data_IF_937201212905
#
_entry.id   IF_937201212905
#
_cell.length_a   1.000
_cell.length_b   1.000
_cell.length_c   1.000
_cell.angle_alpha   90.00
_cell.angle_beta   90.00
_cell.angle_gamma   90.00
#
_symmetry.space_group_name_H-M   'P 1'
#
loop_
_entity.id
_entity.type
_entity.pdbx_description
1 polymer ?
#
# COMPACT_ATOMS: atom_id res chain seq x y z
N UNK A 1 32.65 -16.72 29.78
CA UNK A 1 33.19 -17.14 28.60
C UNK A 1 34.37 -16.45 28.18
N UNK A 2 35.86 -17.01 27.62
CA UNK A 2 36.99 -16.23 27.43
C UNK A 2 37.04 -15.54 25.67
N UNK A 3 36.95 -14.37 26.01
CA UNK A 3 36.76 -13.37 24.24
C UNK A 3 37.50 -14.44 23.33
N UNK A 4 38.48 -15.42 23.37
CA UNK A 4 39.03 -15.97 22.08
C UNK A 4 37.99 -16.69 21.51
N UNK A 5 37.28 -17.60 22.80
CA UNK A 5 36.19 -18.94 22.39
C UNK A 5 35.19 -17.95 21.43
N UNK A 6 34.69 -17.29 22.09
CA UNK A 6 33.46 -16.22 21.11
C UNK A 6 34.12 -15.72 19.38
N UNK A 7 35.54 -15.41 19.57
CA UNK A 7 36.00 -15.06 18.06
C UNK A 7 36.29 -16.35 17.22
N UNK A 8 36.31 -17.78 17.89
CA UNK A 8 36.56 -18.97 17.32
C UNK A 8 35.47 -19.68 16.71
N UNK A 9 34.50 -19.34 17.62
CA UNK A 9 32.92 -19.63 17.47
C UNK A 9 32.43 -19.03 16.20
N UNK A 10 32.27 -17.45 16.05
CA UNK A 10 31.87 -16.34 15.59
C UNK A 10 32.71 -16.75 13.88
N UNK A 11 33.75 -17.38 13.87
CA UNK A 11 34.63 -17.34 12.83
C UNK A 11 34.20 -18.57 12.46
N UNK A 12 33.60 -19.69 12.96
CA UNK A 12 33.45 -20.49 12.28
C UNK A 12 32.06 -20.58 11.67
N UNK A 13 31.41 -20.02 12.54
CA UNK A 13 29.60 -19.91 12.38
C UNK A 13 29.74 -18.70 11.04
N UNK A 14 30.53 -18.05 10.52
CA UNK A 14 30.94 -17.10 10.16
C UNK A 14 31.27 -18.09 8.60
N UNK A 15 31.81 -18.67 8.55
CA UNK A 15 32.40 -19.85 7.64
C UNK A 15 31.65 -20.56 6.93
N UNK A 16 30.40 -21.49 7.77
CA UNK A 16 29.82 -22.11 7.57
C UNK A 16 28.39 -21.00 6.81
N UNK A 17 28.10 -20.10 7.65
CA UNK A 17 27.20 -19.09 7.02
C UNK A 17 27.61 -19.00 5.47
N UNK A 18 28.85 -18.37 5.35
CA UNK A 18 29.67 -18.12 3.80
C UNK A 18 29.65 -19.00 2.85
N UNK A 19 30.05 -20.65 3.56
CA UNK A 19 29.46 -21.85 2.57
C UNK A 19 28.21 -22.31 2.07
N UNK A 20 27.00 -22.19 3.33
CA UNK A 20 25.68 -22.35 2.84
C UNK A 20 25.32 -21.20 1.93
N UNK A 21 25.93 -19.73 2.15
CA UNK A 21 25.19 -19.02 1.10
C UNK A 21 25.73 -19.03 -0.34
N UNK A 22 27.04 -19.56 -0.71
CA UNK A 22 28.21 -20.04 -1.70
C UNK A 22 27.01 -20.77 -2.40
N UNK A 23 26.88 -21.79 -1.91
CA UNK A 23 26.04 -23.30 -2.48
C UNK A 23 24.50 -22.77 -2.55
N UNK A 24 24.16 -22.03 -1.88
CA UNK A 24 22.62 -21.07 -2.34
C UNK A 24 22.55 -20.30 -3.58
N UNK A 25 23.56 -19.81 -3.78
CA UNK A 25 24.11 -18.72 -5.26
C UNK A 25 24.40 -19.97 -6.29
N UNK A 26 24.78 -20.79 -6.27
CA UNK A 26 25.73 -22.24 -7.12
C UNK A 26 24.35 -22.31 -7.30
N UNK A 27 23.21 -22.37 -7.03
CA UNK A 27 22.10 -23.26 -6.93
C UNK A 27 21.81 -24.85 -6.57
N UNK A 28 22.65 -25.08 -5.53
CA UNK A 28 22.92 -26.61 -5.20
C UNK A 28 21.97 -26.38 -4.19
N UNK A 29 21.85 -25.38 -3.30
CA UNK A 29 21.06 -25.86 -2.07
C UNK A 29 19.99 -24.28 -1.90
N UNK A 30 18.44 -24.62 -1.45
CA UNK A 30 17.00 -23.78 -1.42
C UNK A 30 16.93 -23.41 -0.19
N UNK A 31 17.97 -23.86 0.84
CA UNK A 31 17.43 -23.17 2.37
C UNK A 31 17.36 -21.66 1.93
N UNK A 32 17.56 -20.66 1.68
CA UNK A 32 16.97 -19.67 1.96
C UNK A 32 15.21 -19.52 1.25
N UNK A 33 15.16 -20.14 0.33
CA UNK A 33 14.07 -20.43 -0.07
C UNK A 33 12.90 -20.99 0.77
N UNK A 34 12.92 -21.65 1.80
CA UNK A 34 11.85 -22.30 2.74
C UNK A 34 12.24 -22.06 4.05
N UNK A 35 13.54 -20.99 4.41
CA UNK A 35 13.78 -20.55 5.73
C UNK A 35 13.44 -19.55 6.08
N UNK A 36 13.64 -18.76 5.46
CA UNK A 36 12.99 -17.87 5.53
C UNK A 36 11.90 -17.28 5.36
N UNK A 37 10.73 -17.55 4.80
CA UNK A 37 9.26 -17.64 4.55
C UNK A 37 8.65 -18.39 6.06
N UNK A 38 9.64 -19.61 6.45
CA UNK A 38 9.32 -20.49 7.60
C UNK A 38 9.62 -19.37 8.95
N UNK A 39 10.52 -18.18 9.02
CA UNK A 39 10.98 -17.44 9.93
C UNK A 39 10.34 -16.57 10.34
N UNK A 40 9.76 -15.72 9.39
CA UNK A 40 8.89 -14.55 9.07
C UNK A 40 7.63 -15.03 9.25
N UNK A 41 7.31 -15.95 8.81
CA UNK A 41 5.62 -16.82 9.15
C UNK A 41 5.41 -16.97 10.71
N UNK A 42 6.81 -17.45 11.19
CA UNK A 42 7.13 -17.59 12.62
C UNK A 42 6.54 -16.47 13.31
N UNK A 43 7.86 -15.56 13.13
CA UNK A 43 7.60 -14.31 13.86
C UNK A 43 6.54 -13.77 13.72
N UNK A 44 5.50 -13.05 12.35
CA UNK A 44 4.67 -12.81 12.50
C UNK A 44 3.53 -13.11 13.41
N UNK A 45 3.39 -14.71 13.45
CA UNK A 45 2.77 -15.27 14.43
C UNK A 45 2.81 -14.95 15.42
N UNK A 46 3.63 -15.08 16.04
CA UNK A 46 4.06 -14.49 17.09
C UNK A 46 3.46 -12.90 17.64
N UNK A 47 3.57 -12.04 16.58
CA UNK A 47 3.76 -10.48 16.96
C UNK A 47 1.49 -11.11 17.26
N UNK A 48 0.82 -11.09 15.80
CA UNK A 48 -0.13 -11.94 16.34
C UNK A 48 -0.89 -12.16 17.37
N UNK A 49 0.21 -13.11 18.07
CA UNK A 49 -0.27 -13.71 19.63
C UNK A 49 -0.32 -12.84 20.51
N UNK A 50 0.82 -11.91 20.39
CA UNK A 50 0.88 -10.86 21.20
C UNK A 50 -0.29 -9.82 21.22
N UNK A 51 -0.90 -9.76 20.55
CA UNK A 51 -2.25 -8.62 20.27
C UNK A 51 -2.86 -9.73 20.53
N UNK A 52 -3.51 -11.12 20.23
CA UNK A 52 -4.53 -11.47 20.96
C UNK A 52 -4.39 -11.69 22.05
N UNK A 53 -3.31 -12.54 23.17
CA UNK A 53 -3.32 -12.10 24.26
C UNK A 53 -3.33 -11.04 24.84
N UNK A 54 -2.96 -9.84 24.23
CA UNK A 54 -3.77 -8.28 25.01
C UNK A 54 -3.79 -7.21 23.95
N UNK A 55 -5.08 -7.49 23.71
CA UNK A 55 -5.26 -6.07 22.93
C UNK A 55 -5.08 -4.69 23.30
N UNK A 56 -4.32 -4.44 23.93
CA UNK A 56 -4.06 -3.23 24.51
C UNK A 56 -2.70 -3.10 23.38
N UNK A 57 -1.88 -4.44 23.10
CA UNK A 57 -0.50 -4.23 22.39
C UNK A 57 -1.22 -4.10 20.76
N UNK A 58 -1.73 -3.50 20.29
CA UNK A 58 -2.37 -3.51 18.45
C UNK A 58 -1.18 -3.02 18.26
N UNK A 59 -0.36 -2.32 18.45
CA UNK A 59 0.78 -2.00 17.17
C UNK A 59 1.25 -3.06 17.29
N UNK A 60 1.11 -4.61 17.77
CA UNK A 60 1.90 -6.14 17.33
C UNK A 60 0.90 -6.67 15.95
N UNK A 61 0.37 -6.29 15.86
CA UNK A 61 -1.26 -6.23 14.62
C UNK A 61 -0.48 -6.03 13.31
N UNK A 62 0.70 -4.79 13.17
CA UNK A 62 1.24 -4.12 11.78
C UNK A 62 2.46 -5.05 11.64
N UNK A 63 3.33 -5.23 12.78
CA UNK A 63 4.98 -6.24 12.04
C UNK A 63 4.15 -7.59 11.87
N UNK A 64 3.55 -7.97 12.92
CA UNK A 64 2.60 -9.40 12.16
C UNK A 64 2.17 -9.62 11.00
N UNK A 65 1.15 -8.53 10.72
CA UNK A 65 0.46 -8.61 8.91
C UNK A 65 1.66 -8.55 8.39
N UNK A 66 2.59 -7.89 8.79
CA UNK A 66 3.83 -7.32 7.74
C UNK A 66 5.03 -8.67 7.61
N UNK A 67 4.77 -9.09 8.16
CA UNK A 67 5.69 -10.32 8.41
C UNK A 67 5.51 -11.60 7.85
N UNK A 68 4.18 -12.04 7.85
CA UNK A 68 2.80 -12.67 7.34
C UNK A 68 2.83 -12.29 5.90
N UNK A 69 3.04 -11.03 5.27
CA UNK A 69 2.46 -10.92 3.79
C UNK A 69 2.86 -10.98 3.16
N UNK A 70 5.36 -10.97 3.79
CA UNK A 70 6.33 -11.13 3.27
C UNK A 70 5.95 -12.60 3.50
N UNK A 71 5.79 -13.28 4.13
CA UNK A 71 6.23 -14.48 4.23
C UNK A 71 5.45 -15.65 2.98
N UNK A 72 4.25 -14.63 3.23
CA UNK A 72 3.03 -15.33 2.17
C UNK A 72 3.43 -14.99 0.70
N UNK A 73 3.75 -13.60 0.43
CA UNK A 73 4.41 -13.61 -1.03
C UNK A 73 5.71 -14.16 -1.25
N UNK A 74 6.68 -14.76 -0.54
CA UNK A 74 7.94 -15.64 -0.69
C UNK A 74 7.43 -17.21 -1.17
N UNK A 75 6.35 -17.30 -0.04
CA UNK A 75 5.53 -18.77 -0.25
C UNK A 75 4.90 -18.75 -1.99
N UNK A 76 4.55 -18.13 -2.24
CA UNK A 76 4.00 -17.60 -3.52
C UNK A 76 4.57 -17.66 -4.64
N UNK A 77 5.59 -16.71 -4.48
CA UNK A 77 6.92 -17.08 -5.37
C UNK A 77 7.58 -18.65 -6.10
N UNK A 78 7.43 -19.47 -4.76
CA UNK A 78 8.20 -20.52 -4.30
C UNK A 78 6.82 -21.73 -5.09
N UNK A 79 5.94 -21.91 -4.83
CA UNK A 79 5.07 -22.99 -4.80
C UNK A 79 3.88 -22.37 -6.68
N UNK A 80 3.69 -21.32 -6.84
CA UNK A 80 3.13 -20.47 -7.40
C UNK A 80 3.29 -19.39 -8.33
N UNK A 81 4.58 -19.70 -9.27
CA UNK A 81 5.87 -18.63 -9.12
C UNK A 81 5.19 -17.56 -10.04
N UNK A 82 4.16 -18.16 -11.25
CA UNK A 82 3.05 -17.01 -12.05
C UNK A 82 2.19 -16.26 -11.43
N UNK A 83 1.59 -16.47 -10.07
CA UNK A 83 0.55 -16.08 -9.30
C UNK A 83 1.47 -14.95 -8.40
N UNK A 84 2.27 -15.19 -8.11
CA UNK A 84 3.64 -14.83 -7.33
C UNK A 84 4.27 -13.39 -7.92
N UNK A 85 4.75 -13.37 -9.02
CA UNK A 85 5.06 -12.31 -10.35
C UNK A 85 3.63 -11.56 -10.53
N UNK A 86 2.58 -11.77 -10.64
CA UNK A 86 1.32 -10.73 -10.87
C UNK A 86 0.51 -10.74 -9.63
N UNK A 87 1.09 -11.61 -8.60
CA UNK A 87 -0.14 -10.87 -7.57
C UNK A 87 0.67 -10.79 -5.97
N UNK A 88 2.10 -11.10 -5.76
CA UNK A 88 3.14 -11.35 -4.62
C UNK A 88 2.89 -9.71 -4.07
N UNK A 89 3.39 -8.35 -4.82
CA UNK A 89 3.47 -7.13 -4.19
C UNK A 89 2.05 -6.84 -4.18
N UNK A 90 0.63 -6.92 -4.65
CA UNK A 90 -0.61 -6.64 -4.21
C UNK A 90 -0.87 -7.31 -3.06
N UNK A 91 -0.78 -8.75 -2.68
CA UNK A 91 -0.58 -9.54 -1.59
C UNK A 91 0.24 -9.09 -0.16
N UNK A 92 1.56 -8.30 -0.54
CA UNK A 92 2.42 -7.59 0.80
C UNK A 92 2.01 -6.71 0.79
N UNK A 93 1.69 -5.26 0.04
CA UNK A 93 0.71 -4.40 0.17
C UNK A 93 -0.49 -4.15 0.97
N UNK A 94 -1.62 -5.23 0.19
CA UNK A 94 -2.79 -5.29 0.69
C UNK A 94 -2.73 -5.81 1.90
N UNK A 95 -1.80 -7.22 2.06
CA UNK A 95 -1.57 -7.50 3.77
C UNK A 95 -1.67 -6.06 5.33
N UNK A 96 -0.04 -5.20 4.27
CA UNK A 96 -0.14 -4.32 5.17
C UNK A 96 -1.23 -3.36 5.61
N UNK A 97 -1.46 -3.37 4.55
CA UNK A 97 -3.02 -2.58 4.58
C UNK A 97 -3.97 -2.98 5.45
N UNK A 98 -4.13 -4.13 5.43
CA UNK A 98 -5.25 -4.96 6.22
C UNK A 98 -4.81 -4.67 7.53
N UNK A 99 -3.61 -4.92 8.12
CA UNK A 99 -3.04 -4.44 9.73
C UNK A 99 -3.45 -3.36 9.92
N UNK A 100 -3.58 -1.99 8.73
CA UNK A 100 -3.95 -1.10 9.43
C UNK A 100 -5.57 -0.70 9.70
N UNK A 101 -6.30 -1.54 8.60
CA UNK A 101 -7.41 -1.57 9.04
C UNK A 101 -7.79 -2.27 10.21
N UNK A 102 -7.17 -3.58 10.68
CA UNK A 102 -7.43 -4.39 11.88
C UNK A 102 -7.15 -3.24 12.81
N UNK A 103 -6.11 -2.85 13.43
CA UNK A 103 -5.28 -1.21 13.97
C UNK A 103 -6.79 -0.48 14.56
N UNK A 104 -7.72 0.19 13.04
CA UNK A 104 -8.87 0.91 13.61
C UNK A 104 -9.65 0.18 13.92
N UNK A 105 -10.22 -0.84 13.72
CA UNK A 105 -11.50 -2.09 14.21
C UNK A 105 -10.88 -2.20 15.25
N UNK A 106 -9.61 -2.07 16.12
CA UNK A 106 -9.20 -2.58 17.18
C UNK A 106 -9.50 -1.28 18.53
N UNK A 107 -9.59 -0.20 17.93
CA UNK A 107 -10.13 1.10 18.59
C UNK A 107 -10.50 2.54 17.49
N UNK A 108 -11.65 2.69 17.99
CA UNK A 108 -12.23 3.82 16.73
C UNK A 108 -11.20 5.29 17.42
N UNK A 109 -11.01 5.08 18.10
CA UNK A 109 -9.22 6.43 18.63
C UNK A 109 -8.60 6.83 17.29
N UNK A 110 -8.28 5.27 16.79
CA UNK A 110 -7.07 5.03 15.58
C UNK A 110 -7.79 5.70 14.11
N UNK A 111 -8.21 6.54 14.48
CA UNK A 111 -8.48 6.51 13.02
C UNK A 111 -7.87 7.05 11.89
N UNK A 112 -6.51 7.46 12.10
CA UNK A 112 -5.34 7.79 11.40
C UNK A 112 -4.81 6.45 10.68
N UNK A 113 -5.31 4.90 11.02
CA UNK A 113 -5.04 4.12 10.30
C UNK A 113 -5.77 3.69 8.99
N UNK A 114 -6.66 4.37 9.18
CA UNK A 114 -7.79 4.35 8.00
C UNK A 114 -6.74 4.72 6.75
N UNK A 115 -6.11 5.94 7.05
CA UNK A 115 -5.16 6.50 5.67
C UNK A 115 -4.34 5.78 4.68
N UNK A 116 -3.20 5.17 5.88
CA UNK A 116 -2.09 4.34 5.63
C UNK A 116 -3.38 3.14 4.83
N UNK A 117 -4.16 2.11 5.77
CA UNK A 117 -4.67 1.41 5.20
C UNK A 117 -5.54 1.38 4.03
N UNK A 118 -6.37 2.61 3.53
CA UNK A 118 -6.90 2.91 2.24
C UNK A 118 -5.70 3.26 1.13
N UNK A 119 -4.45 4.09 1.20
CA UNK A 119 -3.69 3.92 0.24
C UNK A 119 -2.99 3.14 -0.05
N UNK A 120 -2.62 2.20 1.09
CA UNK A 120 -1.88 0.93 0.98
C UNK A 120 -3.07 -0.14 -0.24
N UNK A 121 -4.06 0.12 0.36
CA UNK A 121 -4.99 -0.88 -0.21
C UNK A 121 -4.95 -0.35 -1.91
N UNK A 122 -5.21 1.54 -1.99
CA UNK A 122 -4.94 1.23 -3.24
C UNK A 122 -3.84 0.84 -4.12
N UNK A 123 -2.41 1.35 -3.43
CA UNK A 123 -1.53 1.07 -3.96
C UNK A 123 -1.51 -0.51 -4.32
N UNK A 124 -1.64 -1.55 -3.99
CA UNK A 124 -1.95 -3.43 -3.76
C UNK A 124 -2.86 -3.36 -4.77
N UNK A 125 -3.96 -2.44 -5.28
CA UNK A 125 -5.31 -2.45 -6.16
C UNK A 125 -4.16 -2.85 -7.81
N UNK A 126 -3.51 -1.29 -7.83
CA UNK A 126 -3.05 -0.66 -8.53
C UNK A 126 -1.50 -1.81 -9.10
N UNK A 127 -1.03 -2.11 -8.30
CA UNK A 127 0.01 -3.20 -8.23
C UNK A 127 -0.54 -4.56 -9.10
N UNK A 128 -1.33 -5.27 -8.50
CA UNK A 128 -2.62 -6.35 -8.68
C UNK A 128 -3.27 -7.13 -9.75
N UNK A 129 -3.81 -4.82 -10.23
CA UNK A 129 -4.69 -4.96 -11.59
C UNK A 129 -3.35 -4.37 -12.62
N UNK A 130 -2.60 -4.06 -12.26
CA UNK A 130 -1.26 -3.53 -13.24
C UNK A 130 -1.82 -4.36 -14.91
N UNK A 131 -2.34 -5.56 -15.19
CA UNK A 131 -1.66 -6.25 -16.30
C UNK A 131 -2.89 -5.75 -16.81
N UNK A 132 -4.88 -6.00 -15.75
CA UNK A 132 -5.90 -5.40 -16.63
C UNK A 132 -5.95 -3.75 -16.51
N UNK A 133 -5.37 -3.19 -15.69
CA UNK A 133 -5.03 -1.68 -15.94
C UNK A 133 -3.99 -1.02 -17.21
N UNK A 134 -4.05 -1.75 -17.72
CA UNK A 134 -2.62 -1.63 -19.00
C UNK A 134 -3.52 -0.73 -19.88
N UNK A 135 -3.09 0.33 -20.10
CA UNK A 135 -3.08 1.53 -20.87
C UNK A 135 -4.45 2.75 -20.07
N UNK A 136 -4.74 1.98 -18.50
CA UNK A 136 -4.82 3.49 -17.84
C UNK A 136 -3.91 3.87 -17.11
N UNK A 137 -4.21 5.17 -17.17
CA UNK A 137 -3.18 6.01 -16.38
C UNK A 137 -3.23 5.72 -15.13
N UNK A 138 -2.62 5.26 -14.59
CA UNK A 138 -1.83 4.49 -12.94
C UNK A 138 -2.10 5.54 -11.91
N UNK A 139 -1.56 6.79 -12.02
CA UNK A 139 -1.87 7.94 -11.29
C UNK A 139 -3.53 8.61 -11.01
N UNK A 140 -3.46 8.43 -12.17
CA UNK A 140 -5.74 8.63 -12.11
C UNK A 140 -6.24 8.01 -10.97
N UNK A 141 -5.68 7.03 -11.19
CA UNK A 141 -6.29 5.18 -10.23
C UNK A 141 -6.09 6.02 -8.83
N UNK A 142 -4.60 5.93 -8.61
CA UNK A 142 -4.37 6.25 -7.24
C UNK A 142 -4.76 7.63 -6.35
N UNK A 143 -4.50 8.43 -7.32
CA UNK A 143 -5.56 9.67 -6.88
C UNK A 143 -6.68 9.91 -6.12
N UNK A 144 -7.25 9.15 -7.60
CA UNK A 144 -9.41 8.74 -6.85
C UNK A 144 -9.06 7.64 -5.33
N UNK A 145 -8.17 6.53 -5.62
CA UNK A 145 -7.84 5.68 -4.06
C UNK A 145 -7.83 6.52 -2.83
N UNK A 146 -6.70 7.46 -3.34
CA UNK A 146 -6.65 8.15 -2.01
C UNK A 146 -7.52 9.24 -1.50
N UNK A 147 -8.09 9.64 -2.87
CA UNK A 147 -9.46 10.64 -2.79
C UNK A 147 -10.91 9.87 -1.78
N UNK A 148 -10.94 8.57 -2.25
CA UNK A 148 -12.02 7.81 -1.30
C UNK A 148 -11.03 7.67 -0.24
N UNK A 149 -10.13 7.18 0.34
CA UNK A 149 -9.96 6.78 1.49
C UNK A 149 -10.20 8.57 2.20
N UNK A 150 -9.66 9.36 1.85
CA UNK A 150 -10.38 10.72 2.91
C UNK A 150 -11.86 10.87 2.56
N UNK A 151 -12.58 10.44 1.67
CA UNK A 151 -13.45 10.57 1.80
C UNK A 151 -14.81 9.61 2.91
N UNK A 152 -14.06 8.53 2.52
CA UNK A 152 -14.44 7.32 3.51
C UNK A 152 -14.10 7.91 5.08
N UNK A 153 -13.04 8.45 5.16
CA UNK A 153 -12.71 9.28 6.90
C UNK A 153 -13.27 9.95 7.20
N UNK A 154 -14.17 10.92 6.26
CA UNK A 154 -15.11 12.02 6.38
C UNK A 154 -16.44 11.42 6.95
N UNK A 155 -16.73 9.87 6.77
CA UNK A 155 -17.91 9.50 6.80
C UNK A 155 -17.80 8.39 8.32
N UNK A 156 -16.70 7.71 8.47
CA UNK A 156 -16.85 7.02 9.82
C UNK A 156 -16.81 7.64 10.60
N UNK A 157 -17.67 7.39 12.10
CA UNK A 157 -17.38 7.69 13.38
C UNK A 157 -16.44 7.52 13.63
N UNK A 158 -15.81 8.74 14.76
CA UNK A 158 -14.67 8.54 15.52
C UNK A 158 -14.90 8.94 17.22
N UNK A 159 -14.22 8.65 17.82
CA UNK A 159 -14.81 9.15 19.42
C UNK A 159 -14.97 10.96 19.38
N UNK A 160 -14.07 12.10 18.53
CA UNK A 160 -14.29 12.84 18.41
C UNK A 160 -14.88 13.34 16.91
N UNK A 161 -16.11 13.22 17.07
CA UNK A 161 -16.92 12.94 15.77
C UNK A 161 -16.74 13.17 14.36
N UNK A 162 -17.45 13.88 13.50
CA UNK A 162 -17.36 13.46 12.00
C UNK A 162 -16.16 14.23 11.44
N UNK A 163 -15.14 13.92 11.05
CA UNK A 163 -13.97 14.55 10.23
C UNK A 163 -14.27 14.78 9.02
N UNK A 164 -14.78 16.11 8.96
CA UNK A 164 -15.26 17.06 8.07
C UNK A 164 -14.03 17.55 7.30
N UNK A 165 -12.71 17.62 7.99
CA UNK A 165 -11.55 18.17 6.96
C UNK A 165 -10.88 17.08 6.54
N UNK A 166 -11.57 16.19 6.23
CA UNK A 166 -10.98 15.00 5.08
C UNK A 166 -11.42 15.80 4.05
N UNK A 167 -12.91 16.04 3.57
CA UNK A 167 -13.78 16.66 2.98
C UNK A 167 -12.69 17.25 1.77
N UNK A 168 -12.10 17.82 1.93
CA UNK A 168 -10.84 18.90 1.77
C UNK A 168 -9.76 18.11 0.64
N UNK A 169 -8.98 17.19 1.30
CA UNK A 169 -8.36 16.35 0.51
C UNK A 169 -9.11 15.63 -0.32
N UNK A 170 -10.24 14.89 0.52
CA UNK A 170 -10.92 14.33 -0.93
C UNK A 170 -11.27 14.88 -1.77
N UNK A 171 -11.83 15.57 -2.10
CA UNK A 171 -12.64 16.42 -3.22
C UNK A 171 -11.63 16.48 -4.12
N UNK A 172 -10.48 17.79 -3.26
CA UNK A 172 -9.13 18.17 -4.31
C UNK A 172 -8.14 16.66 -4.91
N UNK A 173 -8.28 15.68 -4.23
CA UNK A 173 -7.79 14.18 -4.53
C UNK A 173 -8.88 13.66 -5.72
N UNK A 174 -10.01 13.86 -5.79
CA UNK A 174 -10.46 12.93 -6.83
C UNK A 174 -10.82 14.04 -8.12
N UNK A 175 -10.84 14.99 -7.87
CA UNK A 175 -11.14 16.11 -8.83
C UNK A 175 -9.60 16.19 -9.70
N UNK A 176 -8.68 15.57 -8.82
CA UNK A 176 -7.29 15.57 -9.89
C UNK A 176 -7.02 14.11 -10.16
N UNK A 177 -7.54 13.50 -9.73
CA UNK A 177 -7.58 12.05 -9.93
C UNK A 177 -8.86 11.65 -11.84
N UNK A 178 -9.47 12.33 -11.90
CA UNK A 178 -10.60 12.40 -12.77
C UNK A 178 -9.86 13.20 -13.94
N UNK A 179 -9.07 14.44 -13.50
CA UNK A 179 -8.57 15.25 -14.56
C UNK A 179 -6.77 14.78 -15.08
N UNK A 180 -6.68 13.73 -14.18
CA UNK A 180 -5.67 12.87 -14.63
C UNK A 180 -5.95 11.69 -15.53
N UNK A 181 -6.98 11.35 -15.05
CA UNK A 181 -7.20 10.14 -15.58
C UNK A 181 -8.18 10.76 -16.94
N UNK A 182 -9.03 11.90 -17.20
CA UNK A 182 -9.51 12.55 -18.77
C UNK A 182 -8.36 13.21 -19.23
N UNK A 183 -7.01 13.02 -18.70
CA UNK A 183 -5.94 13.49 -19.70
C UNK A 183 -5.45 12.66 -20.30
N UNK A 184 -5.51 11.55 -19.37
CA UNK A 184 -4.85 10.36 -20.75
C UNK A 184 -5.49 9.79 -21.44
N UNK A 185 -6.55 10.12 -21.36
CA UNK A 185 -7.83 10.22 -22.58
C UNK A 185 -8.13 11.23 -23.51
N UNK A 186 -7.36 11.51 -24.73
CA UNK A 186 -7.80 12.42 -25.89
C UNK A 186 -9.31 13.39 -25.33
N UNK A 187 -10.05 13.31 -24.50
CA UNK A 187 -11.27 13.98 -24.19
C UNK A 187 -10.54 15.24 -23.52
N UNK A 188 -9.38 15.45 -22.32
CA UNK A 188 -8.93 16.93 -22.56
C UNK A 188 -8.60 17.62 -23.44
N UNK A 189 -8.23 16.60 -24.60
CA UNK A 189 -7.89 17.58 -25.93
C UNK A 189 -8.77 18.50 -26.60
N UNK A 190 -10.59 18.40 -25.88
CA UNK A 190 -11.35 18.78 -26.54
C UNK A 190 -12.18 19.50 -25.08
N UNK A 191 -12.01 19.18 -24.09
CA UNK A 191 -12.45 19.78 -22.75
C UNK A 191 -11.91 20.89 -22.59
N UNK A 192 -10.57 21.43 -22.68
CA UNK A 192 -9.46 22.67 -22.48
C UNK A 192 -9.99 23.49 -23.63
N UNK A 193 -10.11 23.41 -24.84
CA UNK A 193 -10.64 24.19 -25.89
C UNK A 193 -12.31 24.89 -25.48
N UNK A 194 -12.71 24.00 -25.17
CA UNK A 194 -14.59 23.92 -25.26
C UNK A 194 -14.41 25.11 -23.50
N UNK A 195 -13.79 24.56 -22.37
CA UNK A 195 -14.16 25.75 -21.55
C UNK A 195 -13.14 27.39 -22.00
N UNK A 196 -12.22 26.94 -22.47
CA UNK A 196 -11.63 28.69 -23.03
C UNK A 196 -12.55 29.47 -24.46
N UNK A 197 -13.57 28.50 -25.08
CA UNK A 197 -14.52 29.26 -26.44
C UNK A 197 -15.43 29.67 -25.75
N UNK A 198 -16.16 28.91 -23.99
CA UNK A 198 -16.93 29.39 -22.98
C UNK A 198 -16.49 30.60 -22.44
N UNK A 199 -15.88 30.40 -21.87
CA UNK A 199 -15.01 31.57 -20.77
C UNK A 199 -14.95 32.55 -21.75
N UNK A 200 -14.37 32.70 -23.66
CA UNK A 200 -14.37 33.73 -24.17
C UNK A 200 -15.81 34.40 -24.44
N UNK A 201 -16.56 33.50 -24.69
CA UNK A 201 -18.19 33.99 -25.27
C UNK A 201 -18.46 34.86 -24.10
N UNK A 202 -18.47 33.81 -22.63
CA UNK A 202 -18.70 34.75 -21.71
C UNK A 202 -18.37 36.35 -21.66
N UNK A 203 -16.88 36.82 -21.67
CA UNK A 203 -15.97 37.77 -21.43
C UNK A 203 -16.58 38.88 -22.74
N UNK A 204 -17.08 38.11 -23.73
CA UNK A 204 -17.47 39.18 -24.31
C UNK A 204 -19.26 39.42 -24.05
N UNK A 205 -20.23 38.64 -23.82
CA UNK A 205 -21.53 39.11 -23.30
C UNK A 205 -21.68 39.74 -22.31
N UNK A 206 -20.51 39.91 -21.34
CA UNK A 206 -20.49 40.77 -19.92
C UNK A 206 -19.94 41.81 -20.57
N UNK A 207 -19.19 42.06 -21.43
CA UNK A 207 -18.87 43.38 -22.12
C UNK A 207 -19.94 44.14 -22.75
N UNK A 208 -20.49 43.42 -23.76
CA UNK A 208 -22.29 44.05 -24.35
C UNK A 208 -23.04 44.24 -23.56
N UNK A 209 -23.42 43.88 -22.29
CA UNK A 209 -24.14 44.13 -21.52
C UNK A 209 -23.66 45.44 -20.04
N UNK A 210 -21.99 45.42 -19.92
CA UNK A 210 -21.33 46.29 -19.01
C UNK A 210 -21.62 47.39 -20.14
N UNK A 211 -21.87 47.74 -21.03
CA UNK A 211 -21.64 49.01 -22.41
C UNK A 211 -23.05 49.36 -22.34
N UNK A 212 -23.87 49.31 -21.68
CA UNK A 212 -25.05 49.82 -21.48
C UNK A 212 -25.29 50.68 -20.48
#
# INVERSE_FOLDING_TARGET
MRRFEVHVVGGILLIAAGILFLLQNLGILAVGAYLWPFIFGAGGLVFLYVFLTNRANWWAVIPGFVLLSLAAMMALDQFAPQIGETWGGALFLGGIGLAFWVVYFTGRERWWAVIPGGVLLTVGLVTGLSSVLEGVETGGVLFLGLGLTFALLSFLPTPEGRMKWALIPAGVLLVMGLLITAAATAIINYLWPAALILAGLYLLFRTFISSR
#
